data_IF_003241939040
#
_entry.id   IF_003241939040
#
_cell.length_a   1.000
_cell.length_b   1.000
_cell.length_c   1.000
_cell.angle_alpha   90.00
_cell.angle_beta   90.00
_cell.angle_gamma   90.00
#
_symmetry.space_group_name_H-M   'P 1'
#
loop_
_entity.id
_entity.type
_entity.pdbx_description
1 polymer ?
#
# COMPACT_ATOMS: atom_id res chain seq x y z
N UNK A 1 -7.89 5.91 -17.99
CA UNK A 1 -8.36 5.37 -16.34
C UNK A 1 -6.86 4.86 -15.56
N UNK A 2 -6.47 5.19 -15.07
CA UNK A 2 -5.51 4.71 -14.54
C UNK A 2 -5.51 3.28 -13.55
N UNK A 3 -5.27 2.92 -13.31
CA UNK A 3 -5.42 1.08 -13.14
C UNK A 3 -4.89 0.87 -11.77
N UNK A 4 -5.63 1.18 -10.69
CA UNK A 4 -4.83 1.49 -9.45
C UNK A 4 -5.78 0.65 -8.67
N UNK A 5 -4.15 -0.47 -7.69
CA UNK A 5 -4.73 -1.29 -6.97
C UNK A 5 -4.29 -0.88 -5.43
N UNK A 6 -5.30 -1.05 -4.60
CA UNK A 6 -4.76 -0.71 -3.23
C UNK A 6 -4.20 -2.20 -2.22
N UNK A 7 -3.58 -2.10 -1.34
CA UNK A 7 -3.40 -2.82 -0.50
C UNK A 7 -3.28 -2.75 1.03
N UNK A 8 -3.53 -3.87 1.68
CA UNK A 8 -2.99 -2.87 3.07
C UNK A 8 -1.90 -3.86 3.85
N UNK A 9 -0.75 -4.03 4.38
CA UNK A 9 -0.12 -5.64 4.63
C UNK A 9 -0.57 -5.61 6.27
N UNK A 10 -0.52 -6.81 6.58
CA UNK A 10 -1.57 -7.19 7.61
C UNK A 10 -0.41 -7.51 8.68
N UNK A 11 0.62 -6.95 8.66
CA UNK A 11 1.53 -7.46 9.71
C UNK A 11 1.55 -6.09 11.37
N UNK A 12 2.55 -6.48 12.36
CA UNK A 12 2.66 -5.91 13.25
C UNK A 12 2.39 -4.46 12.76
N UNK A 13 3.26 -3.61 11.97
CA UNK A 13 3.19 -2.52 11.69
C UNK A 13 2.14 -2.00 10.22
N UNK A 14 1.27 -1.83 10.16
CA UNK A 14 0.58 -2.26 8.96
C UNK A 14 1.18 -0.92 7.72
N UNK A 15 1.15 -1.38 6.84
CA UNK A 15 1.44 -0.17 5.46
C UNK A 15 -0.01 -0.47 4.78
N UNK A 16 -0.06 0.86 4.40
CA UNK A 16 -1.40 0.99 2.88
C UNK A 16 -0.28 1.45 1.82
N UNK A 17 -0.93 0.44 0.69
CA UNK A 17 0.06 0.42 -0.82
C UNK A 17 -0.78 0.98 -1.78
N UNK A 18 -0.50 0.64 -2.73
CA UNK A 18 -0.78 1.11 -3.95
C UNK A 18 -0.04 0.61 -4.99
N UNK A 19 -0.81 -0.11 -5.90
CA UNK A 19 -0.21 -0.15 -7.45
C UNK A 19 -0.52 0.83 -8.46
N UNK A 20 0.22 1.69 -9.50
CA UNK A 20 -0.37 2.56 -10.19
C UNK A 20 0.52 2.56 -11.14
N UNK A 21 -0.17 2.15 -12.17
CA UNK A 21 0.42 2.12 -13.71
C UNK A 21 1.87 1.20 -13.77
N UNK A 22 1.99 -0.25 -12.91
CA UNK A 22 2.95 -1.36 -12.69
C UNK A 22 3.94 -0.56 -11.22
N UNK A 23 4.03 0.44 -11.01
CA UNK A 23 5.01 1.03 -10.05
C UNK A 23 4.03 1.12 -8.68
N UNK A 24 4.55 -0.03 -7.73
CA UNK A 24 4.16 0.24 -6.53
C UNK A 24 4.60 1.29 -5.57
N UNK A 25 3.96 1.77 -4.59
CA UNK A 25 3.82 2.61 -3.84
C UNK A 25 3.35 2.51 -2.15
N UNK A 26 4.44 2.86 -1.46
CA UNK A 26 3.57 2.97 -0.22
C UNK A 26 3.63 4.36 -0.04
N UNK A 27 2.46 4.55 1.24
CA UNK A 27 2.11 5.06 1.88
C UNK A 27 2.96 5.99 3.17
N UNK A 28 3.87 6.92 3.36
CA UNK A 28 4.57 7.88 4.41
C UNK A 28 3.68 9.06 4.66
N UNK A 29 3.63 9.22 6.00
CA UNK A 29 2.56 10.49 6.32
C UNK A 29 3.22 11.52 6.12
N UNK A 30 4.17 11.75 6.00
CA UNK A 30 5.44 13.52 5.32
C UNK A 30 5.35 13.54 3.84
N UNK A 31 6.15 12.26 2.91
CA UNK A 31 6.29 12.05 1.67
C UNK A 31 4.73 11.87 0.67
N UNK A 32 3.67 11.39 1.40
CA UNK A 32 2.82 10.72 1.51
C UNK A 32 3.38 9.62 -0.12
N UNK A 33 3.15 9.16 -1.20
CA UNK A 33 3.41 8.13 -1.92
C UNK A 33 4.60 8.42 -1.95
N UNK A 34 5.14 7.17 -1.81
CA UNK A 34 6.60 6.90 -2.04
C UNK A 34 7.15 5.57 -2.98
N UNK A 35 7.36 5.79 -4.17
CA UNK A 35 8.41 4.78 -5.24
C UNK A 35 8.59 3.15 -4.06
N UNK A 36 8.19 1.99 -4.10
CA UNK A 36 8.98 1.04 -3.86
C UNK A 36 8.95 -0.58 -4.47
N UNK A 37 10.27 -0.52 -4.71
CA UNK A 37 10.70 -1.70 -5.33
C UNK A 37 10.65 -2.62 -4.65
N UNK A 38 11.28 -2.41 -3.20
CA UNK A 38 10.99 -3.81 -2.72
C UNK A 38 9.65 -4.41 -2.14
N UNK A 39 8.46 -3.09 -2.18
CA UNK A 39 7.11 -3.87 -2.06
C UNK A 39 6.67 -4.40 -3.05
N UNK A 40 7.30 -3.54 -4.64
CA UNK A 40 6.74 -4.94 -5.47
C UNK A 40 6.82 -5.81 -5.78
N UNK A 41 8.51 -6.17 -5.25
CA UNK A 41 9.26 -7.36 -5.20
C UNK A 41 8.88 -8.19 -4.71
N UNK A 42 8.00 -7.99 -3.51
CA UNK A 42 7.41 -8.46 -2.09
C UNK A 42 6.54 -9.32 -2.82
N UNK A 43 5.45 -8.42 -2.77
CA UNK A 43 3.90 -8.95 -3.53
C UNK A 43 4.14 -9.67 -4.40
N UNK A 44 5.00 -9.66 -5.64
CA UNK A 44 4.41 -10.21 -6.72
C UNK A 44 5.74 -11.48 -7.00
N UNK A 45 6.55 -11.23 -6.68
CA UNK A 45 7.77 -12.06 -6.70
C UNK A 45 8.15 -13.22 -5.84
N UNK A 46 7.87 -12.94 -4.04
CA UNK A 46 8.19 -13.42 -3.29
C UNK A 46 7.10 -14.53 -2.37
N UNK A 47 7.19 -14.87 -1.24
CA UNK A 47 6.39 -15.54 -0.52
C UNK A 47 5.68 -14.65 0.52
N UNK A 48 5.77 -13.76 0.39
CA UNK A 48 4.97 -12.49 1.68
C UNK A 48 3.21 -12.79 0.99
N UNK A 49 2.79 -13.05 2.39
CA UNK A 49 1.18 -13.28 2.09
C UNK A 49 0.77 -12.39 3.06
N UNK A 50 1.04 -11.62 4.06
CA UNK A 50 0.70 -10.96 5.03
C UNK A 50 -0.37 -9.29 4.54
N UNK A 51 -0.83 -9.61 3.61
CA UNK A 51 -1.38 -8.61 2.91
C UNK A 51 -2.75 -8.75 2.31
N UNK A 52 -3.44 -7.81 1.73
CA UNK A 52 -5.05 -8.16 1.30
C UNK A 52 -4.85 -6.75 0.41
N UNK A 53 -5.50 -6.81 -0.82
CA UNK A 53 -6.09 -6.35 -2.00
C UNK A 53 -7.20 -5.85 -0.96
N UNK A 54 -7.43 -3.86 -1.33
CA UNK A 54 -8.60 -3.21 -0.69
C UNK A 54 -9.06 -2.62 -1.29
N UNK A 55 -10.16 -2.11 -1.13
CA UNK A 55 -11.02 -0.72 -1.84
C UNK A 55 -10.03 0.43 -1.71
N UNK A 56 -10.13 1.48 -2.69
CA UNK A 56 -9.63 2.70 -2.62
C UNK A 56 -10.14 3.55 -1.46
N UNK A 57 -11.70 3.00 -1.18
CA UNK A 57 -12.16 3.75 0.52
C UNK A 57 -11.40 3.56 1.61
N UNK A 58 -11.09 1.97 1.44
CA UNK A 58 -10.63 1.37 2.84
C UNK A 58 -8.83 1.82 2.39
N UNK A 59 -8.40 2.18 1.85
CA UNK A 59 -7.16 2.60 1.67
C UNK A 59 -6.92 3.71 2.28
N UNK A 60 -7.86 5.12 1.71
CA UNK A 60 -8.21 5.97 2.68
C UNK A 60 -8.60 6.07 3.93
N UNK A 61 -9.42 5.23 4.29
CA UNK A 61 -9.95 4.93 6.04
C UNK A 61 -8.50 4.38 6.81
N UNK A 62 -7.99 3.61 6.35
CA UNK A 62 -6.86 3.42 7.16
C UNK A 62 -5.48 4.67 7.03
N UNK A 63 -5.39 5.23 5.89
CA UNK A 63 -4.83 6.61 5.77
C UNK A 63 -5.13 7.19 7.01
N UNK A 64 -5.82 7.72 6.41
CA UNK A 64 -6.97 8.34 7.70
C UNK A 64 -6.89 8.42 9.12
N UNK A 65 -7.06 7.40 9.48
CA UNK A 65 -6.02 7.55 11.12
C UNK A 65 -5.04 7.37 11.39
N UNK A 66 -4.17 6.96 10.31
CA UNK A 66 -2.80 7.34 11.03
C UNK A 66 -2.68 8.67 11.09
N UNK A 67 -2.89 9.44 10.09
CA UNK A 67 -2.84 10.83 10.33
C UNK A 67 -3.37 11.61 11.56
N UNK A 68 -4.78 11.09 11.80
CA UNK A 68 -5.26 11.50 13.09
C UNK A 68 -4.68 11.15 14.24
N UNK A 69 -3.55 10.15 14.20
CA UNK A 69 -2.78 9.86 15.56
C UNK A 69 -1.74 10.48 15.68
#
# INVERSE_FOLDING_TARGET
MENIKYYQTTTDNPQTLRLIDGVMQVFDIEKKWVDSIDWFNKIFFNDFTDFKEISENEAFAYIGKIVAA
#
